data_IF_049178486836
#
_entry.id   IF_049178486836
#
_cell.length_a   1.000
_cell.length_b   1.000
_cell.length_c   1.000
_cell.angle_alpha   90.00
_cell.angle_beta   90.00
_cell.angle_gamma   90.00
#
_symmetry.space_group_name_H-M   'P 1'
#
loop_
_entity.id
_entity.type
_entity.pdbx_description
1 polymer ?
#
# COMPACT_ATOMS: atom_id res chain seq x y z
N UNK A 1 -9.97 -27.24 -27.62
CA UNK A 1 -9.58 -26.16 -27.31
C UNK A 1 -8.99 -25.59 -26.35
N UNK A 2 -7.44 -25.73 -26.34
CA UNK A 2 -6.99 -25.61 -24.56
C UNK A 2 -7.53 -24.08 -24.00
N UNK A 3 -8.19 -24.25 -23.30
CA UNK A 3 -7.86 -23.37 -21.99
C UNK A 3 -6.74 -22.40 -21.73
N UNK A 4 -6.30 -21.55 -22.72
CA UNK A 4 -5.80 -20.78 -22.40
C UNK A 4 -5.96 -19.82 -21.14
N UNK A 5 -5.14 -20.33 -19.89
CA UNK A 5 -4.92 -20.20 -18.75
C UNK A 5 -4.55 -18.38 -18.73
N UNK A 6 -5.76 -17.38 -18.29
CA UNK A 6 -5.67 -16.11 -18.20
C UNK A 6 -4.37 -15.95 -17.60
N UNK A 7 -3.35 -15.02 -18.66
CA UNK A 7 -2.44 -14.69 -17.69
C UNK A 7 -2.16 -13.94 -16.43
N UNK A 8 -2.61 -14.47 -15.26
CA UNK A 8 -2.14 -13.15 -13.95
C UNK A 8 -1.58 -12.84 -14.13
N UNK A 9 -1.66 -11.46 -13.77
CA UNK A 9 -0.66 -10.16 -13.47
C UNK A 9 0.30 -10.32 -12.45
N UNK A 10 0.05 -11.28 -11.70
CA UNK A 10 0.28 -11.24 -10.45
C UNK A 10 1.24 -12.97 -9.89
N UNK A 11 2.07 -12.70 -9.16
CA UNK A 11 2.62 -14.10 -8.93
C UNK A 11 2.19 -14.83 -7.73
N UNK A 12 2.34 -15.85 -7.54
CA UNK A 12 1.54 -16.62 -6.58
C UNK A 12 1.80 -16.47 -5.19
N UNK A 13 3.26 -15.84 -5.01
CA UNK A 13 3.53 -15.24 -3.68
C UNK A 13 3.04 -14.11 -3.43
N UNK A 14 2.21 -12.81 -4.05
CA UNK A 14 1.79 -11.61 -3.69
C UNK A 14 1.58 -11.37 -2.42
N UNK A 15 0.70 -12.62 -1.85
CA UNK A 15 0.41 -12.36 -0.39
C UNK A 15 1.15 -11.66 0.39
N UNK A 16 2.07 -12.18 0.53
CA UNK A 16 3.27 -11.60 1.20
C UNK A 16 3.71 -9.82 0.91
N UNK A 17 3.17 -9.48 -0.36
CA UNK A 17 3.67 -7.77 -0.14
C UNK A 17 2.79 -7.19 0.42
N UNK A 18 1.27 -7.16 0.56
CA UNK A 18 0.78 -6.49 1.45
C UNK A 18 1.12 -6.63 3.21
N UNK A 19 1.32 -7.80 3.48
CA UNK A 19 1.72 -8.37 4.60
C UNK A 19 2.64 -7.29 5.11
N UNK A 20 4.00 -7.64 4.04
CA UNK A 20 5.25 -6.50 4.15
C UNK A 20 4.97 -5.32 4.25
N UNK A 21 4.58 -4.82 3.65
CA UNK A 21 3.61 -2.87 4.12
C UNK A 21 3.03 -2.95 4.94
N UNK A 22 2.30 -3.88 5.56
CA UNK A 22 1.03 -3.87 6.41
C UNK A 22 2.33 -3.63 8.36
N UNK A 23 3.31 -4.35 8.11
CA UNK A 23 4.39 -4.42 9.14
C UNK A 23 4.54 -3.28 9.15
N UNK A 24 4.88 -2.79 8.07
CA UNK A 24 5.78 -1.25 8.33
C UNK A 24 4.93 -0.03 8.03
N UNK A 25 3.75 -0.24 8.28
CA UNK A 25 2.44 0.79 8.54
C UNK A 25 2.65 0.56 9.83
N UNK A 26 2.62 -0.28 10.25
CA UNK A 26 2.04 -0.80 12.07
C UNK A 26 3.01 -0.11 12.81
N UNK A 27 4.31 -0.17 12.72
CA UNK A 27 5.57 0.67 13.30
C UNK A 27 5.46 1.83 13.57
N UNK A 28 5.32 2.91 12.95
CA UNK A 28 5.22 4.05 12.96
C UNK A 28 4.03 4.63 13.51
N UNK A 29 2.35 3.86 13.30
CA UNK A 29 1.46 3.89 13.50
C UNK A 29 1.21 3.99 15.38
N UNK A 30 2.08 2.88 15.80
CA UNK A 30 2.13 2.72 17.08
C UNK A 30 3.24 3.76 17.47
N UNK A 31 4.12 4.04 17.08
CA UNK A 31 5.01 5.05 17.41
C UNK A 31 4.16 6.30 17.79
N UNK A 32 3.58 6.51 16.79
CA UNK A 32 2.66 7.89 17.16
C UNK A 32 1.42 8.09 17.82
N UNK A 33 0.63 6.90 17.67
CA UNK A 33 -0.62 6.86 18.53
C UNK A 33 -0.17 6.67 20.45
N UNK A 34 0.74 6.10 20.92
CA UNK A 34 1.29 5.75 21.56
C UNK A 34 2.48 7.04 22.55
N UNK A 35 2.71 8.07 22.02
CA UNK A 35 3.41 8.91 22.01
C UNK A 35 2.91 10.03 22.48
N UNK A 36 3.13 10.83 23.52
CA UNK A 36 2.40 12.59 23.66
C UNK A 36 3.10 13.66 22.69
N UNK A 37 4.15 13.46 22.31
CA UNK A 37 4.72 14.07 21.37
C UNK A 37 4.24 14.20 19.69
N UNK A 38 3.11 15.41 19.89
CA UNK A 38 2.84 15.37 18.14
C UNK A 38 3.21 16.77 17.76
N UNK A 39 5.06 17.05 18.09
CA UNK A 39 5.26 18.12 17.28
C UNK A 39 5.92 17.54 15.53
N UNK A 40 5.65 18.48 15.02
CA UNK A 40 5.63 18.50 13.29
C UNK A 40 7.58 17.85 12.94
N UNK A 41 8.40 17.97 14.21
CA UNK A 41 9.67 17.54 13.91
C UNK A 41 9.75 15.61 14.10
N UNK A 42 8.64 15.26 15.54
CA UNK A 42 8.86 14.03 15.44
C UNK A 42 7.93 13.58 14.40
N UNK A 43 6.58 13.61 13.81
CA UNK A 43 6.06 13.53 12.55
C UNK A 43 6.83 13.51 10.87
N UNK A 44 7.96 14.38 11.16
CA UNK A 44 8.46 14.34 10.29
C UNK A 44 9.85 13.24 10.17
N UNK A 45 10.22 13.10 11.04
CA UNK A 45 11.38 11.56 11.25
C UNK A 45 10.19 10.21 11.09
N UNK A 46 9.47 10.01 11.81
CA UNK A 46 8.74 9.33 11.64
C UNK A 46 8.25 9.02 10.03
N UNK A 47 7.07 10.07 9.55
CA UNK A 47 6.92 9.96 8.46
C UNK A 47 8.39 9.46 7.41
N UNK A 48 9.43 10.39 7.96
CA UNK A 48 10.60 9.68 7.29
C UNK A 48 11.17 9.14 6.62
N UNK A 49 11.14 7.99 8.01
CA UNK A 49 11.76 6.63 8.54
C UNK A 49 10.77 5.81 7.64
N UNK A 50 9.97 5.61 7.71
CA UNK A 50 8.56 5.23 7.14
C UNK A 50 8.43 5.17 5.45
N UNK A 51 8.63 6.16 4.88
CA UNK A 51 8.78 6.53 3.70
C UNK A 51 9.53 5.86 3.14
N UNK A 52 10.94 5.87 3.88
CA UNK A 52 12.20 5.45 3.25
C UNK A 52 12.24 3.87 3.11
N UNK A 53 11.73 3.13 4.44
CA UNK A 53 11.58 2.20 4.23
C UNK A 53 10.37 1.45 3.59
N UNK A 54 9.41 1.73 3.43
CA UNK A 54 8.46 1.71 2.52
C UNK A 54 8.70 1.63 0.90
N UNK A 55 9.70 2.71 0.50
CA UNK A 55 9.98 3.26 -0.86
C UNK A 55 10.63 2.06 -1.35
N UNK A 56 11.74 1.65 -0.43
CA UNK A 56 12.59 0.18 -0.62
C UNK A 56 11.95 -0.46 -1.05
N UNK A 57 10.65 -0.90 0.18
CA UNK A 57 10.09 -2.54 -0.07
C UNK A 57 9.09 -2.49 -1.40
N UNK A 58 8.55 -1.20 -1.86
CA UNK A 58 7.54 -1.49 -2.80
C UNK A 58 8.49 -1.13 -3.63
N UNK A 59 10.26 -0.96 -4.37
CA UNK A 59 10.78 -1.06 -5.47
C UNK A 59 11.74 -2.19 -5.27
N UNK A 60 11.81 -3.01 -4.50
CA UNK A 60 12.32 -4.36 -4.16
C UNK A 60 11.19 -5.20 -4.77
N UNK A 61 9.99 -5.24 -4.30
CA UNK A 61 8.47 -6.54 -4.23
C UNK A 61 8.08 -6.09 -5.27
N UNK A 62 8.30 -4.62 -5.50
CA UNK A 62 7.45 -4.40 -7.24
C UNK A 62 8.42 -5.15 -8.44
N UNK A 63 9.91 -5.20 -8.35
CA UNK A 63 10.58 -6.11 -9.28
C UNK A 63 10.70 -7.44 -9.04
N UNK A 64 9.94 -8.77 -8.14
CA UNK A 64 9.75 -9.92 -7.78
C UNK A 64 8.41 -10.27 -8.23
N UNK A 65 7.59 -9.25 -8.00
CA UNK A 65 6.10 -9.59 -7.83
C UNK A 65 5.06 -9.52 -9.39
N UNK A 66 5.67 -8.55 -9.65
CA UNK A 66 5.27 -7.90 -11.30
C UNK A 66 6.06 -8.48 -12.32
N UNK A 67 5.15 -9.05 -13.22
CA UNK A 67 5.02 -9.18 -14.47
C UNK A 67 5.35 -8.35 -15.83
N UNK A 68 4.07 -7.32 -15.79
CA UNK A 68 3.53 -6.43 -16.78
C UNK A 68 4.78 -5.57 -16.02
N UNK A 69 5.43 -4.69 -17.47
CA UNK A 69 6.56 -4.09 -17.14
C UNK A 69 6.28 -2.84 -16.91
N UNK A 70 5.10 -2.19 -17.20
CA UNK A 70 4.24 -0.51 -17.25
C UNK A 70 4.14 -0.76 -15.84
N UNK A 71 3.45 -1.83 -15.22
CA UNK A 71 3.29 -1.54 -13.67
C UNK A 71 3.90 -1.63 -12.89
N UNK A 72 5.63 -2.50 -13.34
CA UNK A 72 6.43 -2.30 -12.04
C UNK A 72 6.97 -1.01 -12.53
N UNK A 73 7.08 -0.59 -14.08
CA UNK A 73 7.69 1.42 -14.07
C UNK A 73 6.76 1.85 -13.19
N UNK A 74 5.38 1.93 -12.86
CA UNK A 74 4.84 2.83 -12.11
C UNK A 74 4.89 2.92 -10.63
N UNK A 75 5.19 1.39 -9.87
CA UNK A 75 5.28 1.09 -8.47
C UNK A 75 7.02 1.40 -8.39
N UNK A 76 7.73 1.41 -9.30
CA UNK A 76 9.16 1.81 -9.28
C UNK A 76 8.98 3.31 -9.02
N UNK A 77 8.63 4.05 -9.69
CA UNK A 77 8.54 5.45 -9.68
C UNK A 77 8.05 5.83 -7.97
N UNK A 78 6.61 5.43 -7.58
CA UNK A 78 6.02 5.26 -6.53
C UNK A 78 7.25 4.89 -5.21
N UNK A 79 7.93 3.86 -5.77
CA UNK A 79 9.18 3.55 -4.37
C UNK A 79 10.02 4.91 -4.38
N UNK A 80 10.24 5.25 -5.76
CA UNK A 80 11.76 6.32 -5.49
C UNK A 80 11.08 8.05 -5.08
N UNK A 81 9.62 8.01 -5.66
CA UNK A 81 9.04 9.35 -4.77
C UNK A 81 8.60 8.79 -3.33
N UNK A 82 8.69 7.91 -2.99
CA UNK A 82 8.56 7.85 -1.16
C UNK A 82 10.05 7.60 -0.87
N UNK A 83 10.91 6.91 -1.30
CA UNK A 83 12.65 7.18 -1.12
C UNK A 83 12.87 8.40 -0.58
N UNK A 84 12.56 9.48 -1.53
CA UNK A 84 12.75 10.77 -2.15
C UNK A 84 12.06 11.35 -0.86
N UNK A 85 10.78 11.37 -0.70
CA UNK A 85 10.09 12.25 0.59
C UNK A 85 10.59 12.05 1.67
N UNK A 86 10.79 10.89 1.89
CA UNK A 86 11.83 9.94 3.17
C UNK A 86 12.79 10.55 3.30
N UNK A 87 13.86 10.87 2.83
CA UNK A 87 15.02 11.26 2.85
C UNK A 87 15.28 12.42 2.85
N UNK A 88 14.01 13.42 2.06
CA UNK A 88 13.68 15.12 2.42
C UNK A 88 13.41 15.30 3.87
N UNK A 89 12.20 14.11 4.39
CA UNK A 89 11.62 14.34 5.65
C UNK A 89 12.39 14.13 6.84
N UNK A 90 13.64 13.19 6.66
CA UNK A 90 14.72 13.38 7.20
C UNK A 90 15.29 13.92 7.25
N UNK A 91 16.20 14.73 6.20
CA UNK A 91 17.54 15.79 6.17
C UNK A 91 16.82 16.95 6.29
N UNK A 92 15.83 17.18 6.26
CA UNK A 92 14.85 18.40 7.06
C UNK A 92 13.74 18.36 8.04
N UNK A 93 14.10 17.86 9.08
CA UNK A 93 12.87 17.13 9.56
C UNK A 93 12.61 18.81 10.63
N UNK A 94 13.91 19.26 11.31
CA UNK A 94 13.52 20.64 11.74
C UNK A 94 13.01 22.06 10.67
N UNK A 95 12.26 21.28 9.25
CA UNK A 95 11.34 22.23 8.39
C UNK A 95 10.36 22.95 9.19
N UNK A 96 9.51 22.17 9.96
CA UNK A 96 8.57 22.65 10.95
C UNK A 96 6.93 22.52 10.29
N UNK A 97 5.67 22.39 10.72
CA UNK A 97 4.37 22.26 10.00
C UNK A 97 4.03 22.40 8.70
N UNK A 98 4.87 23.44 8.34
CA UNK A 98 4.44 23.81 7.23
C UNK A 98 4.82 23.11 6.05
N UNK A 99 6.14 22.66 6.16
CA UNK A 99 7.42 21.55 5.87
C UNK A 99 6.35 19.94 5.65
N UNK A 100 6.57 19.88 6.73
CA UNK A 100 5.32 18.24 6.88
C UNK A 100 4.36 18.02 6.25
N UNK A 101 3.21 19.62 6.51
CA UNK A 101 2.25 18.95 5.81
C UNK A 101 2.05 19.40 3.99
N UNK A 102 2.98 20.07 3.51
CA UNK A 102 3.41 19.97 1.70
C UNK A 102 4.17 18.30 1.71
N UNK A 103 4.74 17.98 2.38
CA UNK A 103 5.53 16.91 2.07
C UNK A 103 4.86 15.77 1.80
N UNK A 104 4.29 15.73 3.30
CA UNK A 104 3.30 14.25 3.06
C UNK A 104 2.04 14.56 2.07
N UNK A 105 1.47 16.27 1.67
CA UNK A 105 0.33 16.26 0.83
C UNK A 105 0.91 15.85 -0.29
N UNK A 106 2.39 16.02 -1.07
CA UNK A 106 2.91 16.12 -2.01
C UNK A 106 2.96 14.27 -2.09
N UNK A 107 3.19 13.50 -1.15
CA UNK A 107 3.80 12.74 -1.47
C UNK A 107 2.40 11.47 -1.03
N UNK A 108 1.51 12.11 -0.59
CA UNK A 108 0.49 11.37 -0.12
C UNK A 108 -0.58 11.59 -2.08
N UNK A 109 -0.56 12.86 -2.73
CA UNK A 109 -1.16 13.06 -4.05
C UNK A 109 -0.70 12.03 -5.10
N UNK A 110 0.83 12.20 -4.88
CA UNK A 110 1.69 11.44 -6.03
C UNK A 110 1.52 9.62 -5.58
N UNK A 111 1.62 8.97 -4.30
CA UNK A 111 1.81 7.56 -4.19
C UNK A 111 -0.28 7.61 -3.94
N UNK A 112 -0.88 8.11 -4.17
CA UNK A 112 -2.25 7.64 -3.86
C UNK A 112 -2.94 7.83 -5.61
N UNK A 113 -1.98 8.98 -6.48
CA UNK A 113 -2.65 8.90 -7.85
C UNK A 113 -2.14 7.81 -8.75
N UNK A 114 -0.80 7.24 -8.35
CA UNK A 114 -0.32 6.33 -8.88
C UNK A 114 -1.23 4.95 -8.87
N UNK A 115 -0.96 4.33 -8.01
CA UNK A 115 -2.25 3.17 -7.07
C UNK A 115 -3.63 3.26 -7.51
N UNK A 116 -4.03 4.91 -7.69
CA UNK A 116 -5.43 4.52 -8.18
C UNK A 116 -5.55 4.71 -9.79
N UNK A 117 -4.55 5.11 -10.06
CA UNK A 117 -4.61 4.69 -12.09
C UNK A 117 -4.37 3.32 -12.28
N UNK A 118 -3.47 2.81 -11.60
CA UNK A 118 -3.26 1.11 -11.64
C UNK A 118 -4.32 0.44 -11.25
N UNK A 119 -4.58 0.61 -10.51
CA UNK A 119 -5.98 -0.16 -10.02
C UNK A 119 -7.07 0.09 -11.08
N UNK A 120 -7.26 1.40 -11.36
CA UNK A 120 -8.25 1.75 -12.47
C UNK A 120 -8.04 0.53 -13.89
N UNK A 121 -6.73 1.38 -14.06
CA UNK A 121 -5.96 0.41 -15.23
C UNK A 121 -6.22 -1.32 -15.94
N UNK A 122 -6.01 -1.82 -14.31
CA UNK A 122 -5.83 -2.99 -14.46
C UNK A 122 -7.26 -4.03 -14.47
N UNK A 123 -8.20 -3.36 -14.87
CA UNK A 123 -9.86 -3.40 -15.20
C UNK A 123 -10.59 -4.52 -13.47
N UNK A 124 -9.49 -4.49 -12.81
CA UNK A 124 -9.91 -5.41 -11.61
C UNK A 124 -9.82 -6.83 -12.00
N UNK A 125 -8.92 -7.26 -12.87
CA UNK A 125 -9.00 -8.44 -12.99
C UNK A 125 -8.37 -9.50 -12.05
N UNK A 126 -7.34 -8.99 -11.56
CA UNK A 126 -7.01 -10.20 -10.28
C UNK A 126 -7.02 -9.58 -8.91
N UNK A 127 -7.28 -10.24 -8.14
CA UNK A 127 -7.74 -9.22 -6.75
C UNK A 127 -6.59 -8.78 -5.88
N UNK A 128 -5.22 -8.36 -6.34
CA UNK A 128 -4.65 -7.38 -6.17
C UNK A 128 -4.69 -5.86 -6.79
N UNK A 129 -5.28 -6.27 -8.19
CA UNK A 129 -5.72 -4.60 -8.77
C UNK A 129 -6.70 -3.82 -8.10
N UNK A 130 -7.86 -4.95 -7.20
CA UNK A 130 -8.38 -3.87 -5.80
C UNK A 130 -8.13 -3.24 -5.52
N UNK A 131 -6.82 -4.31 -4.34
CA UNK A 131 -6.40 -3.27 -3.28
C UNK A 131 -5.70 -1.77 -3.56
N UNK A 132 -4.71 -2.04 -4.68
CA UNK A 132 -4.23 -1.42 -5.09
C UNK A 132 -5.37 0.67 -5.31
N UNK A 133 -6.63 0.25 -5.79
CA UNK A 133 -7.36 0.99 -6.26
C UNK A 133 -8.09 1.46 -4.74
N UNK A 134 -8.05 0.54 -3.88
CA UNK A 134 -8.33 0.71 -2.54
C UNK A 134 -7.20 1.83 -1.68
N UNK A 135 -5.64 0.95 -1.74
CA UNK A 135 -5.16 2.33 -1.17
C UNK A 135 -4.71 3.16 -1.49
N UNK A 136 -5.16 3.65 -2.93
CA UNK A 136 -4.65 5.00 -3.40
C UNK A 136 -5.86 5.55 -2.84
N UNK A 137 -7.02 5.35 -2.72
CA UNK A 137 -7.80 6.11 -2.65
C UNK A 137 -7.54 6.61 -0.85
N UNK A 138 -7.20 5.91 -0.29
CA UNK A 138 -7.14 6.29 1.01
C UNK A 138 -6.21 7.23 1.28
N UNK A 139 -5.04 6.93 0.10
CA UNK A 139 -3.97 7.74 0.14
C UNK A 139 -4.20 9.15 -0.61
N UNK A 140 -4.92 9.10 -1.40
CA UNK A 140 -5.67 10.81 -2.22
C UNK A 140 -6.38 11.01 -0.92
N UNK A 141 -7.59 10.42 -0.04
CA UNK A 141 -7.89 10.80 0.89
C UNK A 141 -7.11 11.52 1.83
N UNK A 142 -5.78 11.57 2.29
CA UNK A 142 -4.78 11.93 3.09
C UNK A 142 -4.69 13.07 2.96
N UNK A 143 -3.95 13.02 1.58
CA UNK A 143 -3.71 14.22 0.63
C UNK A 143 -4.82 15.45 0.87
N UNK A 144 -5.97 15.09 0.47
CA UNK A 144 -6.92 16.07 0.48
C UNK A 144 -7.52 16.71 1.99
N UNK A 145 -7.36 15.76 2.64
CA UNK A 145 -7.72 16.12 4.06
C UNK A 145 -6.59 16.98 4.66
N UNK A 146 -5.28 16.87 4.71
CA UNK A 146 -4.10 17.60 4.91
C UNK A 146 -4.21 19.01 3.87
N UNK A 147 -4.78 19.00 3.16
CA UNK A 147 -4.87 20.11 1.87
C UNK A 147 -6.20 21.09 2.42
N UNK A 148 -7.48 20.46 3.14
CA UNK A 148 -8.68 21.02 3.51
C UNK A 148 -8.65 21.72 4.77
N UNK A 149 -7.78 20.72 5.69
CA UNK A 149 -7.86 21.39 7.16
C UNK A 149 -6.85 21.97 7.86
N UNK A 150 -7.92 23.21 8.47
CA UNK A 150 -6.61 23.90 9.05
C UNK A 150 -5.23 23.35 10.03
N UNK A 151 -3.94 24.07 9.19
CA UNK A 151 -2.98 23.73 10.12
C UNK A 151 -2.39 23.29 11.61
N UNK A 152 -2.85 22.32 12.16
CA UNK A 152 -2.19 21.56 13.52
C UNK A 152 -1.59 20.73 13.50
N UNK A 153 -0.57 20.84 14.27
CA UNK A 153 0.94 19.58 14.51
C UNK A 153 0.13 18.36 15.02
N UNK A 154 -0.49 18.97 15.82
CA UNK A 154 -1.79 17.90 16.84
C UNK A 154 -2.28 16.83 16.26
N UNK A 155 -3.37 17.20 15.29
CA UNK A 155 -3.75 16.46 14.35
C UNK A 155 -3.45 15.98 12.88
N UNK A 156 -2.28 17.19 12.23
CA UNK A 156 -1.63 16.18 11.42
C UNK A 156 -0.99 15.11 11.54
N UNK A 157 -0.29 15.30 12.58
CA UNK A 157 0.72 13.75 12.95
C UNK A 157 -0.35 12.96 13.60
N UNK A 158 -1.34 12.99 14.31
CA UNK A 158 -2.54 11.84 14.65
C UNK A 158 -2.97 11.23 13.41
N UNK A 159 -3.41 12.56 12.09
CA UNK A 159 -3.97 11.79 11.09
C UNK A 159 -3.21 10.88 10.38
N UNK A 160 -1.78 11.04 10.34
CA UNK A 160 -1.00 9.98 9.95
C UNK A 160 -0.88 9.28 10.22
N UNK A 161 -0.82 8.76 11.85
CA UNK A 161 -1.00 7.71 12.52
C UNK A 161 -2.16 6.78 12.62
N UNK A 162 -3.53 7.72 11.95
CA UNK A 162 -5.21 7.01 12.14
C UNK A 162 -4.49 6.47 10.54
N UNK A 163 -4.27 7.31 9.80
CA UNK A 163 -4.11 6.94 7.93
C UNK A 163 -3.31 5.25 8.17
N UNK A 164 -2.37 5.30 9.01
CA UNK A 164 -0.98 4.69 8.75
C UNK A 164 -1.80 2.93 9.49
N UNK A 165 -2.69 3.35 10.66
CA UNK A 165 -3.69 2.32 11.19
C UNK A 165 -4.61 1.58 10.18
N UNK A 166 -5.13 2.47 9.64
CA UNK A 166 -6.21 2.28 8.68
C UNK A 166 -5.59 1.32 7.30
N UNK A 167 -4.80 1.58 7.05
CA UNK A 167 -3.48 1.18 6.04
C UNK A 167 -3.19 -0.40 6.29
N UNK A 168 -2.80 -0.29 7.32
CA UNK A 168 -2.04 -1.70 8.04
C UNK A 168 -3.45 -2.24 8.20
N UNK A 169 -4.06 -2.05 8.58
CA UNK A 169 -5.45 -3.43 8.85
C UNK A 169 -6.06 -3.47 7.68
N UNK A 170 -6.44 -2.75 6.97
CA UNK A 170 -6.35 -3.23 5.31
C UNK A 170 -5.45 -4.23 4.49
N UNK A 171 -4.41 -4.11 4.47
CA UNK A 171 -3.33 -4.73 4.15
C UNK A 171 -3.03 -5.65 4.56
N UNK A 172 -3.33 -6.33 5.97
CA UNK A 172 -3.62 -7.45 6.73
C UNK A 172 -4.83 -8.16 6.35
N UNK A 173 -6.04 -7.91 6.06
CA UNK A 173 -7.24 -8.39 5.39
C UNK A 173 -7.09 -8.86 3.83
N UNK A 174 -6.40 -7.80 3.12
CA UNK A 174 -5.86 -7.78 1.93
C UNK A 174 -5.16 -9.33 1.67
N UNK A 175 -3.62 -9.05 2.29
CA UNK A 175 -2.98 -9.99 2.53
C UNK A 175 -3.30 -11.28 2.94
N UNK A 176 -4.05 -11.52 3.91
CA UNK A 176 -4.91 -12.82 4.31
C UNK A 176 -5.71 -13.36 3.69
N UNK A 177 -6.50 -12.68 2.79
CA UNK A 177 -7.99 -13.07 1.73
C UNK A 177 -6.94 -13.18 0.58
N UNK A 178 -5.95 -13.18 -0.01
CA UNK A 178 -5.21 -13.17 -1.11
C UNK A 178 -4.65 -14.93 -0.80
N UNK A 179 -4.28 -15.20 0.53
CA UNK A 179 -3.44 -16.09 1.29
C UNK A 179 -4.41 -17.86 0.93
N UNK A 180 -5.47 -17.23 1.36
CA UNK A 180 -6.50 -18.28 1.78
C UNK A 180 -7.61 -18.77 0.28
N UNK A 181 -7.41 -17.77 -0.62
CA UNK A 181 -8.01 -18.21 -1.81
C UNK A 181 -6.79 -18.87 -2.88
N UNK A 182 -5.85 -19.00 -2.49
CA UNK A 182 -4.37 -19.95 -3.06
C UNK A 182 -4.86 -21.04 -2.60
N UNK A 183 -5.50 -22.07 -1.56
CA UNK A 183 -6.14 -23.05 -1.00
C UNK A 183 -6.78 -23.75 -1.49
N UNK A 184 -6.78 -24.56 -2.71
CA UNK A 184 -7.69 -25.27 -3.67
C UNK A 184 -8.81 -26.04 -2.42
N UNK A 185 -10.03 -25.71 -3.02
CA UNK A 185 -11.38 -26.35 -2.12
C UNK A 185 -11.03 -28.11 -1.87
N UNK A 186 -10.93 -28.81 -1.10
CA UNK A 186 -11.27 -30.71 -1.22
C UNK A 186 -12.25 -30.83 -1.70
N UNK A 187 -14.00 -30.16 -2.12
CA UNK A 187 -14.74 -30.49 -2.66
C UNK A 187 -14.69 -30.61 -4.18
N UNK A 188 -13.82 -29.74 -4.66
CA UNK A 188 -13.53 -29.61 -6.10
C UNK A 188 -12.57 -30.80 -6.78
N UNK A 189 -12.06 -31.54 -5.59
CA UNK A 189 -11.30 -32.50 -5.95
C UNK A 189 -11.69 -33.84 -6.07
N UNK A 190 -13.47 -33.84 -5.56
CA UNK A 190 -14.07 -35.08 -5.33
C UNK A 190 -15.16 -34.91 -6.34
N UNK A 191 -15.43 -33.74 -6.75
CA UNK A 191 -16.41 -34.33 -8.06
C UNK A 191 -15.11 -34.63 -9.20
N UNK A 192 -14.86 -36.06 -9.06
CA UNK A 192 -14.90 -36.72 -10.74
C UNK A 192 -16.13 -36.65 -11.86
N UNK A 193 -15.91 -36.34 -12.80
CA UNK A 193 -17.43 -36.61 -13.93
C UNK A 193 -17.65 -37.64 -13.94
N UNK A 194 -17.24 -38.81 -13.41
CA UNK A 194 -17.38 -39.74 -13.93
C UNK A 194 -18.00 -41.22 -12.77
N UNK A 195 -18.94 -41.02 -12.27
CA UNK A 195 -20.09 -41.54 -11.57
C UNK A 195 -21.22 -41.77 -11.60
N UNK A 196 -22.13 -40.87 -12.93
CA UNK A 196 -23.13 -40.70 -13.44
C UNK A 196 -23.41 -41.99 -14.44
N UNK A 197 -22.64 -42.23 -15.02
CA UNK A 197 -22.78 -43.38 -16.12
C UNK A 197 -23.40 -44.45 -16.28
N UNK A 198 -23.47 -45.18 -15.20
CA UNK A 198 -23.48 -46.49 -15.22
C UNK A 198 -24.83 -46.25 -14.34
N UNK A 199 -26.15 -46.27 -14.73
CA UNK A 199 -27.48 -47.15 -14.82
C UNK A 199 -27.76 -47.55 -16.20
#
# INVERSE_FOLDING_TARGET
>A
MANAQASHSVGTRYWSVPIVRAALAFVPAAAITFNANHSAQFGLVVFGAFALVSGVAVGLLSRRTLTDARERSLFLLQGVVGMAAGALALAFNAGGLGFFLYLVTVWAAVTGFLELYSGIRARRRDPGDRDWLVVGAFTAVLALVFLLLPPNPVVSVGLLGAYLVMLGVYLVIAGLSLKWASTPDPRTLTASPNDSDTL
#
